data_IF_243321884485
#
_entry.id   IF_243321884485
#
_cell.length_a   1.000
_cell.length_b   1.000
_cell.length_c   1.000
_cell.angle_alpha   90.00
_cell.angle_beta   90.00
_cell.angle_gamma   90.00
#
_symmetry.space_group_name_H-M   'P 1'
#
loop_
_entity.id
_entity.type
_entity.pdbx_description
1 polymer ?
#
# COMPACT_ATOMS: atom_id res chain seq x y z
N UNK A 1 -15.58 -5.40 14.15
CA UNK A 1 -15.48 -4.86 15.63
C UNK A 1 -15.44 -3.80 15.35
N UNK A 2 -16.18 -3.01 16.50
CA UNK A 2 -16.39 -1.80 16.40
C UNK A 2 -15.32 -0.92 16.91
N UNK A 3 -14.31 -1.33 17.55
CA UNK A 3 -12.80 -0.73 17.82
C UNK A 3 -11.88 -0.40 16.54
N UNK A 4 -12.41 -1.46 15.72
CA UNK A 4 -11.57 -1.24 14.40
C UNK A 4 -11.92 0.00 13.38
N UNK A 5 -13.27 0.04 13.65
CA UNK A 5 -13.89 0.94 13.00
C UNK A 5 -14.10 2.30 13.17
N UNK A 6 -14.00 2.27 14.39
CA UNK A 6 -13.24 3.56 15.35
C UNK A 6 -12.10 3.83 15.18
N UNK A 7 -10.99 3.28 14.88
CA UNK A 7 -10.06 3.84 14.35
C UNK A 7 -9.77 3.90 13.23
N UNK A 8 -10.04 3.33 12.20
CA UNK A 8 -10.19 3.26 10.82
C UNK A 8 -11.02 4.79 10.76
N UNK A 9 -11.87 5.36 11.54
CA UNK A 9 -12.29 6.54 11.47
C UNK A 9 -11.51 7.73 12.06
N UNK A 10 -11.05 7.59 12.80
CA UNK A 10 -9.56 8.41 13.99
C UNK A 10 -8.38 8.48 12.73
N UNK A 11 -8.43 7.49 11.88
CA UNK A 11 -7.54 7.98 10.74
C UNK A 11 -7.36 8.48 9.72
N UNK A 12 -9.12 9.03 9.58
CA UNK A 12 -9.31 9.36 8.28
C UNK A 12 -9.80 10.67 8.17
N UNK A 13 -10.47 10.73 9.47
CA UNK A 13 -11.95 11.99 10.02
C UNK A 13 -10.96 13.43 9.59
N UNK A 14 -9.90 13.69 9.70
CA UNK A 14 -9.47 14.93 9.55
C UNK A 14 -8.91 15.31 8.18
N UNK A 15 -8.91 14.29 7.18
CA UNK A 15 -8.87 14.36 6.55
C UNK A 15 -9.67 15.33 5.05
N UNK A 16 -9.48 16.71 4.38
CA UNK A 16 -10.14 17.57 4.05
C UNK A 16 -10.60 16.42 2.76
N UNK A 17 -11.33 17.55 1.78
CA UNK A 17 -11.78 16.92 -0.02
C UNK A 17 -10.22 17.32 -0.63
N UNK A 18 -9.81 18.30 -0.57
CA UNK A 18 -8.38 18.33 -1.70
C UNK A 18 -7.31 17.70 -0.88
N UNK A 19 -7.09 16.94 0.26
CA UNK A 19 -6.12 16.18 0.86
C UNK A 19 -6.11 14.58 0.46
N UNK A 20 -7.49 14.34 0.16
CA UNK A 20 -8.19 13.23 -0.43
C UNK A 20 -7.95 13.18 -1.70
N UNK A 21 -8.63 13.63 -2.37
CA UNK A 21 -7.86 13.82 -3.30
C UNK A 21 -6.44 14.02 -3.92
N UNK A 22 -5.80 14.55 -3.54
CA UNK A 22 -4.13 14.64 -3.50
C UNK A 22 -3.62 13.00 -3.29
N UNK A 23 -4.38 12.60 -2.08
CA UNK A 23 -3.73 11.37 -1.69
C UNK A 23 -3.96 10.08 -2.72
N UNK A 24 -5.53 10.85 -3.29
CA UNK A 24 -5.58 9.53 -4.40
C UNK A 24 -5.02 9.42 -5.58
N UNK A 25 -4.57 10.82 -6.19
CA UNK A 25 -3.82 11.08 -7.45
C UNK A 25 -2.13 10.66 -6.85
N UNK A 26 -1.69 10.93 -6.06
CA UNK A 26 -0.69 10.76 -5.60
C UNK A 26 -0.38 9.13 -4.93
N UNK A 27 -1.38 8.29 -4.75
CA UNK A 27 -1.45 7.36 -4.88
C UNK A 27 -1.04 6.40 -6.12
N UNK A 28 -1.32 7.06 -7.50
CA UNK A 28 -1.82 6.33 -8.98
C UNK A 28 -0.35 6.73 -9.32
N UNK A 29 0.22 8.01 -8.46
CA UNK A 29 1.75 8.42 -9.40
C UNK A 29 2.85 7.75 -8.92
N UNK A 30 2.97 7.87 -7.81
CA UNK A 30 3.88 7.61 -6.61
C UNK A 30 4.01 6.61 -6.07
N UNK A 31 2.54 5.99 -5.40
CA UNK A 31 2.43 4.81 -4.99
C UNK A 31 2.61 4.94 -3.51
N UNK A 32 3.73 4.38 -2.57
CA UNK A 32 4.01 4.38 -1.20
C UNK A 32 4.65 6.03 -0.75
N UNK A 33 5.44 6.35 -1.82
CA UNK A 33 6.08 7.57 -1.85
C UNK A 33 5.32 8.78 -1.60
N UNK A 34 4.07 8.82 -1.91
CA UNK A 34 3.22 9.89 -2.30
C UNK A 34 2.58 10.74 -1.18
N UNK A 35 2.40 11.95 -1.02
CA UNK A 35 1.99 13.00 -0.08
C UNK A 35 1.23 13.75 -0.89
N UNK A 36 -0.12 14.33 -0.14
CA UNK A 36 -0.73 15.19 -0.04
C UNK A 36 -1.38 16.24 1.11
N UNK A 37 -1.60 17.12 1.31
CA UNK A 37 -2.13 18.07 2.60
C UNK A 37 -1.41 17.51 3.87
N UNK A 38 0.12 17.24 3.54
CA UNK A 38 1.20 16.85 4.81
C UNK A 38 1.17 15.61 5.39
N UNK A 39 0.10 14.40 4.52
CA UNK A 39 -0.05 12.94 4.84
C UNK A 39 0.79 12.13 3.89
N UNK A 40 1.20 11.62 4.78
CA UNK A 40 2.22 10.66 3.73
C UNK A 40 1.39 9.60 3.78
N UNK A 41 1.46 9.07 2.10
CA UNK A 41 1.05 7.44 2.16
C UNK A 41 1.62 5.94 2.96
N UNK A 42 2.81 6.19 2.79
CA UNK A 42 3.69 5.66 3.27
C UNK A 42 2.78 5.34 5.04
N UNK A 43 2.97 6.15 5.62
CA UNK A 43 2.41 6.60 7.14
C UNK A 43 1.04 5.70 7.20
N UNK A 44 0.58 6.42 6.57
CA UNK A 44 -1.02 6.14 6.37
C UNK A 44 -1.73 4.55 6.00
N UNK A 45 -1.10 4.14 5.13
CA UNK A 45 -1.09 3.01 4.62
C UNK A 45 -0.31 2.19 5.91
N UNK A 46 0.77 2.27 6.68
CA UNK A 46 1.23 1.61 7.62
C UNK A 46 0.26 1.22 9.32
N UNK A 47 -0.40 2.36 9.44
CA UNK A 47 -2.14 2.49 10.18
C UNK A 47 -2.77 1.64 9.52
N UNK A 48 -2.84 1.81 8.58
CA UNK A 48 -4.04 0.97 7.98
C UNK A 48 -4.31 -0.68 7.63
N UNK A 49 -3.06 -0.77 7.53
CA UNK A 49 -2.37 -2.43 7.65
C UNK A 49 -2.61 -2.81 8.98
N UNK A 50 -1.92 -2.08 9.93
CA UNK A 50 -1.69 -2.61 11.42
C UNK A 50 -3.28 -2.57 12.03
N UNK A 51 -4.08 -1.72 11.69
CA UNK A 51 -5.77 -1.83 11.93
C UNK A 51 -5.80 -3.13 11.67
N UNK A 52 -5.93 -3.64 10.04
CA UNK A 52 -6.95 -4.60 9.64
C UNK A 52 -5.64 -5.63 10.06
N UNK A 53 -4.73 -5.81 10.34
CA UNK A 53 -3.73 -7.13 10.93
C UNK A 53 -4.28 -7.51 12.46
N UNK A 54 -4.29 -6.31 13.24
CA UNK A 54 -5.51 -6.58 14.81
C UNK A 54 -7.08 -6.87 14.39
N UNK A 55 -7.39 -6.35 13.64
CA UNK A 55 -8.54 -7.08 13.29
C UNK A 55 -8.88 -8.47 13.03
N UNK A 56 -7.88 -9.20 11.68
CA UNK A 56 -8.46 -10.14 11.49
C UNK A 56 -7.36 -11.43 12.92
N UNK A 57 -6.62 -10.77 12.99
CA UNK A 57 -5.98 -11.87 14.39
C UNK A 57 -6.93 -11.44 15.46
N UNK A 58 -8.03 -11.25 16.11
CA UNK A 58 -9.11 -11.00 16.74
C UNK A 58 -10.11 -11.65 16.27
N UNK A 59 -10.27 -11.90 15.01
CA UNK A 59 -10.90 -12.65 14.51
C UNK A 59 -10.81 -14.14 15.00
N UNK A 60 -9.70 -14.34 14.47
CA UNK A 60 -9.28 -15.52 14.92
C UNK A 60 -9.85 -17.02 14.00
N UNK A 61 -9.40 -16.57 12.90
CA UNK A 61 -9.54 -17.36 11.27
C UNK A 61 -7.79 -17.72 10.90
N UNK A 62 -7.05 -16.84 11.33
CA UNK A 62 -5.77 -17.37 10.76
C UNK A 62 -5.57 -16.51 9.11
N UNK A 63 -6.27 -15.87 8.88
CA UNK A 63 -6.09 -14.80 7.15
C UNK A 63 -5.55 -13.99 7.45
N UNK A 64 -4.69 -13.15 8.77
CA UNK A 64 -3.78 -12.28 8.92
C UNK A 64 -2.32 -12.71 7.47
N UNK A 65 -2.22 -14.05 7.63
CA UNK A 65 -1.04 -14.33 6.52
C UNK A 65 -1.60 -13.67 5.05
N UNK A 66 -2.83 -13.47 4.81
CA UNK A 66 -3.08 -12.46 3.29
C UNK A 66 -2.51 -11.47 3.82
N UNK A 67 -1.88 -10.58 4.40
CA UNK A 67 -1.62 -9.25 4.17
C UNK A 67 -0.52 -9.58 4.10
N UNK A 68 0.71 -10.22 3.99
CA UNK A 68 2.14 -11.09 4.01
C UNK A 68 2.31 -9.89 2.27
N UNK A 69 1.79 -9.91 1.18
CA UNK A 69 1.70 -8.78 0.42
C UNK A 69 2.34 -7.51 0.75
N UNK A 70 1.08 -7.06 1.36
CA UNK A 70 1.31 -5.40 1.82
C UNK A 70 2.14 -5.26 2.79
N UNK A 71 2.72 -6.31 3.98
CA UNK A 71 3.39 -6.27 4.97
C UNK A 71 4.83 -6.01 4.21
N UNK A 72 5.47 -7.10 3.11
CA UNK A 72 6.26 -6.57 2.47
C UNK A 72 6.65 -5.41 1.90
N UNK A 73 5.68 -4.84 1.51
CA UNK A 73 5.36 -3.81 0.17
C UNK A 73 5.80 -2.05 1.32
N UNK A 74 5.34 -2.68 3.05
CA UNK A 74 5.57 -1.74 3.75
C UNK A 74 6.95 -2.19 4.72
N UNK A 75 7.76 -3.19 4.35
CA UNK A 75 9.34 -3.23 4.82
C UNK A 75 9.70 -2.57 3.99
N UNK A 76 9.72 -2.49 2.87
CA UNK A 76 10.75 -2.23 1.50
C UNK A 76 10.48 -0.87 0.90
N UNK A 77 9.34 -0.60 1.03
CA UNK A 77 9.37 0.87 0.74
C UNK A 77 8.88 0.79 -0.89
N UNK A 78 8.43 -0.47 -1.24
CA UNK A 78 8.11 -0.51 -2.55
C UNK A 78 6.73 -1.41 -2.90
N UNK A 79 5.96 -1.17 -4.13
CA UNK A 79 4.94 -1.78 -4.39
C UNK A 79 5.68 -2.78 -5.96
N UNK A 80 4.44 -3.51 -6.38
CA UNK A 80 4.78 -3.86 -7.46
C UNK A 80 5.21 -3.73 -8.86
N UNK A 81 4.36 -2.30 -8.84
CA UNK A 81 4.60 -1.10 -10.07
C UNK A 81 6.69 -0.62 -10.01
N UNK A 82 6.86 -0.45 -8.66
CA UNK A 82 8.47 -0.26 -8.23
C UNK A 82 9.60 -1.09 -9.19
N UNK A 83 9.23 -2.55 -8.51
CA UNK A 83 10.23 -3.40 -9.08
C UNK A 83 9.69 -3.76 -10.51
N UNK A 84 8.62 -3.60 -11.06
CA UNK A 84 8.67 -3.76 -12.71
C UNK A 84 9.62 -2.55 -13.08
N UNK A 85 9.48 -1.44 -12.68
CA UNK A 85 10.23 -0.45 -13.60
C UNK A 85 11.55 -0.60 -12.78
N UNK A 86 11.89 -0.86 -11.84
CA UNK A 86 13.22 -1.28 -11.81
C UNK A 86 14.17 -2.39 -12.95
N UNK A 87 13.24 -3.76 -12.93
CA UNK A 87 13.49 -4.37 -13.93
C UNK A 87 13.60 -3.96 -15.41
N UNK A 88 12.39 -3.01 -15.69
CA UNK A 88 12.51 -2.23 -17.02
C UNK A 88 13.60 -1.14 -17.18
N UNK A 89 13.74 -0.40 -16.64
CA UNK A 89 15.34 0.24 -16.89
C UNK A 89 16.07 -0.75 -16.60
N UNK A 90 16.47 -1.74 -15.64
CA UNK A 90 18.04 -2.31 -15.53
C UNK A 90 17.97 -3.67 -16.35
N UNK A 91 17.40 -4.73 -16.21
CA UNK A 91 17.79 -6.09 -16.58
C UNK A 91 17.33 -6.73 -17.90
N UNK A 92 15.79 -5.54 -18.23
CA UNK A 92 15.59 -6.21 -19.04
C UNK A 92 16.03 -4.65 -20.44
N UNK A 93 16.51 -3.69 -20.07
CA UNK A 93 17.44 -2.90 -20.95
C UNK A 93 15.72 -2.39 -21.69
N UNK A 94 15.21 -1.59 -20.83
CA UNK A 94 13.65 -1.30 -21.42
C UNK A 94 13.08 -2.11 -22.31
N UNK A 95 12.95 -3.43 -22.38
CA UNK A 95 12.58 -4.03 -23.45
C UNK A 95 10.87 -5.05 -22.10
N UNK A 96 9.77 -4.86 -22.98
CA UNK A 96 8.73 -5.69 -22.03
C UNK A 96 8.74 -7.14 -22.50
N UNK A 97 9.24 -7.75 -23.59
CA UNK A 97 9.23 -9.29 -23.73
C UNK A 97 9.56 -10.11 -22.32
N UNK A 98 10.35 -9.75 -21.50
CA UNK A 98 10.38 -10.55 -19.91
C UNK A 98 9.00 -10.65 -19.32
N UNK A 99 8.43 -9.76 -19.54
CA UNK A 99 7.10 -9.15 -18.57
C UNK A 99 6.39 -10.49 -18.17
N UNK A 100 5.75 -11.30 -19.55
CA UNK A 100 4.97 -12.02 -18.96
C UNK A 100 5.33 -13.09 -18.77
N UNK A 101 6.64 -13.58 -19.14
CA UNK A 101 7.51 -14.80 -18.48
C UNK A 101 7.73 -14.37 -16.44
N UNK A 102 8.18 -13.10 -16.09
CA UNK A 102 8.40 -12.82 -14.54
C UNK A 102 7.03 -12.51 -13.98
N UNK A 103 5.80 -12.11 -14.88
CA UNK A 103 4.35 -12.10 -13.85
C UNK A 103 4.00 -13.50 -13.70
N UNK A 104 4.34 -14.86 -14.47
CA UNK A 104 3.61 -15.81 -14.01
C UNK A 104 3.79 -16.25 -12.79
N UNK A 105 2.42 -16.84 -12.12
CA UNK A 105 2.72 -17.20 -10.78
C UNK A 105 3.33 -18.66 -10.82
#
# INVERSE_FOLDING_TARGET
DQTALDAAWDLVKGLDGETREGLRVAASVSALKGEAGGVKLWDLARAAVGLSHAGLVARGLGEEVQLAPLVESLKTGQVQADRWLALYEGDWGQSLSPLYAAASL
#
